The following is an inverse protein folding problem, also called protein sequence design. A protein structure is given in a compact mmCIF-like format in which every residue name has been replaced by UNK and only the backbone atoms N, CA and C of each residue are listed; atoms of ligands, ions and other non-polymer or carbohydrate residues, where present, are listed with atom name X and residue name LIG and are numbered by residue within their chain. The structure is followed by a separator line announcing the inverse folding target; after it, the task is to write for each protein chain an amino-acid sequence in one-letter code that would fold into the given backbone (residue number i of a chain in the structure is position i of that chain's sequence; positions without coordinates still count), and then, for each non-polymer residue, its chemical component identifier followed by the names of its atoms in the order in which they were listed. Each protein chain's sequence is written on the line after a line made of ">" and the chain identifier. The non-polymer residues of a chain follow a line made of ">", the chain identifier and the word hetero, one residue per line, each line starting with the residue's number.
data_IF_253943204942
#
_entry.id   IF_253943204942
#
_cell.length_a   1.000
_cell.length_b   1.000
_cell.length_c   1.000
_cell.angle_alpha   90.00
_cell.angle_beta   90.00
_cell.angle_gamma   90.00
#
_symmetry.space_group_name_H-M   'P 1'
#
loop_
_entity.id
_entity.type
_entity.pdbx_description
1 polymer ?
#
# COMPACT_ATOMS: atom_id res chain seq x y z
N UNK A 1 6.93 -9.20 27.72
CA UNK A 1 6.76 -8.41 27.93
C UNK A 1 5.82 -8.07 28.43
N UNK A 2 5.72 -7.56 28.63
CA UNK A 2 5.04 -7.00 28.71
C UNK A 2 4.86 -6.43 29.66
N UNK A 3 4.70 -6.32 29.52
CA UNK A 3 4.96 -5.11 30.15
C UNK A 3 4.60 -4.06 30.27
N UNK A 4 4.65 -4.09 30.60
CA UNK A 4 4.05 -2.79 30.34
C UNK A 4 2.64 -3.17 30.98
N UNK A 5 2.07 -3.66 31.83
CA UNK A 5 0.46 -4.10 31.77
C UNK A 5 -0.11 -3.06 32.49
N UNK A 6 0.76 -1.78 33.36
CA UNK A 6 0.28 -0.22 33.53
C UNK A 6 -0.36 0.23 32.45
N UNK A 7 0.47 0.39 31.72
CA UNK A 7 0.24 1.50 30.55
C UNK A 7 -0.64 1.09 29.79
N UNK A 8 -0.99 -0.01 29.81
CA UNK A 8 -2.09 -0.43 28.93
C UNK A 8 -3.32 -0.08 28.92
N UNK A 9 -3.90 0.39 30.47
CA UNK A 9 -4.76 0.62 31.27
C UNK A 9 -5.45 1.46 30.33
N UNK A 10 -4.86 2.62 29.87
CA UNK A 10 -5.26 3.53 29.30
C UNK A 10 -5.87 3.17 27.87
N UNK A 11 -4.59 2.45 27.20
CA UNK A 11 -4.95 2.09 25.83
C UNK A 11 -5.25 0.56 25.43
N UNK A 12 -6.06 0.20 26.46
CA UNK A 12 -6.69 -1.15 25.69
C UNK A 12 -7.22 -1.25 24.81
N UNK A 13 -8.04 -0.25 24.60
CA UNK A 13 -9.05 -0.28 23.14
C UNK A 13 -8.38 -0.27 22.01
N UNK A 14 -6.97 0.07 21.47
CA UNK A 14 -5.80 -0.30 21.07
C UNK A 14 -5.40 -1.14 20.73
N UNK A 15 -5.47 -2.21 21.41
CA UNK A 15 -4.73 -3.49 21.61
C UNK A 15 -5.78 -4.35 21.09
N UNK A 16 -4.58 -5.63 20.15
CA UNK A 16 -5.95 -6.75 20.25
C UNK A 16 -5.75 -6.79 18.76
N UNK A 17 -6.18 -7.68 17.89
CA UNK A 17 -6.16 -7.63 16.47
C UNK A 17 -7.70 -6.72 15.79
N UNK A 18 -7.43 -6.06 14.60
CA UNK A 18 -8.21 -5.81 13.64
C UNK A 18 -8.73 -7.00 12.23
N UNK A 19 -9.94 -7.15 12.15
CA UNK A 19 -10.17 -7.74 11.14
C UNK A 19 -11.08 -7.06 10.24
N UNK A 20 -10.62 -7.63 9.28
CA UNK A 20 -11.22 -6.73 7.86
C UNK A 20 -11.81 -7.81 7.12
N UNK A 21 -12.89 -8.01 7.12
CA UNK A 21 -13.79 -8.94 6.38
C UNK A 21 -13.71 -8.60 4.69
N UNK A 22 -13.85 -9.03 3.98
CA UNK A 22 -13.49 -8.75 2.19
C UNK A 22 -15.04 -7.67 2.20
N UNK A 23 -16.21 -8.02 2.73
CA UNK A 23 -17.36 -7.13 2.63
C UNK A 23 -17.11 -5.97 2.60
N UNK A 24 -16.19 -6.07 3.76
CA UNK A 24 -16.30 -4.58 4.80
C UNK A 24 -15.13 -3.38 4.07
N UNK A 25 -14.21 -3.97 3.67
CA UNK A 25 -13.41 -3.34 3.31
C UNK A 25 -13.90 -1.92 2.71
N UNK A 26 -13.18 -0.90 3.57
CA UNK A 26 -13.62 0.59 2.57
C UNK A 26 -12.86 1.20 1.85
N UNK A 27 -13.15 1.88 1.06
CA UNK A 27 -12.21 2.24 -0.16
C UNK A 27 -11.31 3.99 0.92
N UNK A 28 -10.51 3.81 0.75
CA UNK A 28 -10.19 5.31 1.31
C UNK A 28 -9.17 5.84 0.30
N UNK A 29 -9.03 7.08 0.45
CA UNK A 29 -8.01 8.27 -0.08
C UNK A 29 -6.83 7.88 -0.21
N UNK A 30 -6.58 7.49 -1.63
CA UNK A 30 -4.85 6.91 -1.46
C UNK A 30 -3.65 8.39 -0.72
N UNK A 31 -2.83 7.41 0.22
CA UNK A 31 -2.15 7.94 0.66
C UNK A 31 -1.40 8.78 0.09
N UNK A 32 -0.73 8.55 -1.23
CA UNK A 32 0.02 9.48 -2.03
C UNK A 32 -0.83 10.38 -2.78
N UNK A 33 -1.80 11.09 -2.39
CA UNK A 33 -2.54 12.01 -3.30
C UNK A 33 -2.18 13.17 -3.40
N UNK A 34 -0.63 13.67 -3.86
CA UNK A 34 -0.02 14.64 -4.02
C UNK A 34 -0.63 14.87 -5.65
N UNK A 35 -0.90 13.90 -6.06
CA UNK A 35 -0.71 13.45 -7.48
C UNK A 35 -1.74 13.04 -8.19
N UNK A 36 -2.65 13.87 -8.92
CA UNK A 36 -4.36 13.50 -9.03
C UNK A 36 -4.45 12.36 -10.24
N UNK A 37 -3.46 12.19 -11.09
CA UNK A 37 -3.08 11.41 -12.10
C UNK A 37 -2.78 9.82 -11.21
N UNK A 38 -2.14 10.07 -10.18
CA UNK A 38 -1.80 8.33 -9.55
C UNK A 38 -3.55 8.18 -8.91
N UNK A 39 -3.96 9.26 -8.43
CA UNK A 39 -4.72 8.49 -7.71
C UNK A 39 -5.97 7.80 -8.19
N UNK A 40 -5.80 8.44 -9.61
CA UNK A 40 -7.39 8.36 -10.82
C UNK A 40 -6.93 6.85 -11.28
N UNK A 41 -6.20 6.05 -11.01
CA UNK A 41 -6.03 4.77 -11.28
C UNK A 41 -5.92 3.73 -10.76
N UNK A 42 -6.10 4.15 -9.52
CA UNK A 42 -6.16 3.14 -7.96
C UNK A 42 -6.97 3.32 -7.35
N UNK A 43 -8.02 2.55 -6.69
CA UNK A 43 -8.51 1.88 -5.67
C UNK A 43 -7.79 1.62 -4.25
N UNK A 44 -7.69 2.29 -3.63
CA UNK A 44 -7.20 1.78 -1.80
C UNK A 44 -8.14 1.71 -0.82
N UNK A 45 -8.25 0.32 -1.05
CA UNK A 45 -9.06 -0.32 0.85
C UNK A 45 -7.88 -0.81 1.74
N UNK A 46 -8.28 0.34 2.98
CA UNK A 46 -7.31 0.16 3.91
C UNK A 46 -7.96 -1.23 4.59
N UNK A 47 -6.80 -1.60 5.32
CA UNK A 47 -6.98 -2.76 5.76
C UNK A 47 -6.79 -3.28 7.43
N UNK A 48 -6.90 -1.53 7.76
CA UNK A 48 -6.34 -1.89 9.29
C UNK A 48 -7.17 -0.31 9.57
N UNK A 49 -8.12 0.46 9.13
CA UNK A 49 -8.59 1.51 9.36
C UNK A 49 -8.88 1.81 10.96
N UNK A 50 -9.23 0.26 11.26
CA UNK A 50 -9.98 0.90 12.94
C UNK A 50 -8.64 0.64 13.84
N UNK A 51 -7.48 0.04 13.48
CA UNK A 51 -6.41 -0.26 14.46
C UNK A 51 -5.80 1.48 14.90
N UNK A 52 -5.68 1.78 16.14
CA UNK A 52 -4.73 2.63 16.63
C UNK A 52 -3.50 2.80 16.38
N UNK A 53 -2.89 3.61 16.86
CA UNK A 53 -1.17 3.98 16.87
C UNK A 53 -0.24 2.43 15.89
N UNK A 54 -0.62 2.19 14.77
CA UNK A 54 -0.23 1.38 14.00
C UNK A 54 1.09 2.00 13.18
N UNK A 55 1.93 1.23 13.09
CA UNK A 55 3.22 2.02 12.33
C UNK A 55 2.90 1.13 10.68
N UNK A 56 2.63 0.68 10.46
CA UNK A 56 1.91 0.17 9.19
C UNK A 56 0.67 0.61 8.62
N UNK A 57 0.71 0.40 7.03
CA UNK A 57 -0.81 0.84 6.58
C UNK A 57 -0.48 -0.10 5.42
N UNK A 58 -1.75 -1.37 5.60
CA UNK A 58 -1.38 -2.50 4.95
C UNK A 58 -2.87 -1.98 3.87
N UNK A 59 -2.87 -1.55 2.79
CA UNK A 59 -3.88 -1.97 1.51
C UNK A 59 -4.08 -2.77 0.91
N UNK A 60 -5.07 -2.89 0.48
CA UNK A 60 -5.58 -3.68 -0.79
C UNK A 60 -5.70 -3.03 -1.70
N UNK A 61 -5.31 -2.46 -3.05
CA UNK A 61 -5.41 -1.60 -4.27
C UNK A 61 -5.63 -2.38 -5.43
N UNK A 62 -6.16 -1.82 -6.01
CA UNK A 62 -6.80 -2.36 -7.52
C UNK A 62 -6.58 -1.15 -8.56
N UNK A 63 -5.33 -1.82 -9.69
CA UNK A 63 -4.89 -0.80 -10.48
C UNK A 63 -5.14 -0.81 -11.73
N UNK A 64 -6.17 -0.09 -12.39
CA UNK A 64 -6.67 -0.15 -13.52
C UNK A 64 -5.34 0.30 -14.69
N UNK A 65 -5.32 0.20 -16.00
CA UNK A 65 -4.23 0.59 -16.62
C UNK A 65 -4.65 2.31 -17.20
N UNK A 66 -3.35 2.87 -17.25
CA UNK A 66 -3.15 3.96 -17.22
C UNK A 66 -2.05 3.97 -18.66
N UNK A 67 -2.42 5.40 -19.27
CA UNK A 67 -1.52 5.81 -20.11
C UNK A 67 0.14 6.22 -19.66
N UNK A 68 0.90 5.97 -20.20
CA UNK A 68 2.54 6.02 -19.70
C UNK A 68 2.37 7.72 -18.96
N UNK A 69 1.84 8.42 -20.26
CA UNK A 69 2.24 9.71 -19.94
C UNK A 69 1.48 10.31 -18.58
N UNK A 70 0.83 9.60 -17.73
CA UNK A 70 -0.03 9.67 -16.59
C UNK A 70 1.08 9.40 -15.40
N UNK A 71 1.88 8.86 -15.63
CA UNK A 71 3.05 8.23 -14.66
C UNK A 71 3.50 9.44 -13.87
N UNK A 72 3.33 9.28 -12.31
CA UNK A 72 4.01 10.26 -11.81
C UNK A 72 5.03 9.38 -10.84
N UNK A 73 6.19 10.05 -10.75
CA UNK A 73 6.87 9.06 -9.62
C UNK A 73 6.61 9.59 -8.19
N UNK A 74 6.69 8.66 -7.24
CA UNK A 74 6.74 9.33 -6.06
C UNK A 74 7.80 8.80 -5.21
N UNK A 75 8.11 9.55 -4.16
CA UNK A 75 9.76 9.68 -3.36
C UNK A 75 8.70 9.88 -1.90
N UNK A 76 8.91 9.10 -0.67
CA UNK A 76 8.90 10.14 0.81
C UNK A 76 9.66 8.98 1.75
N UNK A 77 9.60 8.64 2.69
CA UNK A 77 10.73 8.23 3.70
C UNK A 77 9.99 6.90 3.82
N UNK A 78 10.37 5.89 4.55
CA UNK A 78 9.84 4.43 4.95
C UNK A 78 10.23 3.18 3.87
N UNK A 79 9.41 2.86 4.17
CA UNK A 79 9.43 0.99 3.34
C UNK A 79 8.24 0.78 3.02
N UNK A 80 7.71 0.03 2.09
CA UNK A 80 6.64 -0.64 1.08
C UNK A 80 7.05 -2.11 0.86
N UNK A 81 6.00 -3.04 0.84
CA UNK A 81 5.94 -4.13 0.66
C UNK A 81 5.04 -4.46 -0.19
N UNK A 82 5.17 -4.97 -1.57
CA UNK A 82 4.14 -5.50 -2.10
C UNK A 82 3.96 -6.82 -2.65
N UNK A 83 2.66 -7.34 -2.52
CA UNK A 83 2.63 -8.86 -3.19
C UNK A 83 1.33 -8.64 -4.49
N UNK A 84 1.05 -9.26 -5.27
CA UNK A 84 0.97 -9.00 -6.55
C UNK A 84 -0.39 -10.12 -6.08
N UNK A 85 -1.75 -9.89 -5.88
CA UNK A 85 -2.67 -10.83 -5.53
C UNK A 85 -3.25 -11.35 -7.19
N UNK A 86 -3.35 -10.43 -8.18
CA UNK A 86 -4.00 -10.63 -9.40
C UNK A 86 -3.21 -9.89 -10.36
N UNK A 87 -3.63 -10.65 -11.64
CA UNK A 87 -3.01 -9.71 -12.70
C UNK A 87 -1.36 -9.75 -12.38
N UNK A 88 -0.76 -8.05 -13.62
CA UNK A 88 0.90 -7.98 -13.37
C UNK A 88 0.68 -6.73 -13.55
N UNK A 89 2.21 -6.34 -12.96
CA UNK A 89 1.90 -5.00 -12.37
C UNK A 89 3.96 -4.75 -13.04
N UNK A 90 4.00 -3.48 -13.41
CA UNK A 90 5.53 -2.95 -13.78
C UNK A 90 5.75 -1.82 -12.60
N UNK A 91 6.68 -2.32 -11.74
CA UNK A 91 7.58 -0.72 -11.41
C UNK A 91 8.56 -0.19 -11.55
N UNK A 92 8.52 0.73 -11.32
CA UNK A 92 9.46 1.98 -11.85
C UNK A 92 10.31 2.20 -10.48
N UNK A 93 11.55 1.94 -10.37
CA UNK A 93 12.18 1.97 -8.95
C UNK A 93 14.02 2.53 -9.75
N UNK A 94 14.01 3.75 -9.36
CA UNK A 94 15.06 4.62 -9.39
C UNK A 94 14.88 4.48 -11.03
N UNK A 95 15.86 3.88 -11.68
CA UNK A 95 16.30 3.87 -13.26
C UNK A 95 15.98 2.36 -13.58
N UNK A 96 15.15 1.60 -12.23
CA UNK A 96 15.35 0.07 -13.02
C UNK A 96 13.54 -0.33 -13.05
N UNK A 97 13.49 -1.30 -13.66
CA UNK A 97 12.10 -1.44 -13.80
C UNK A 97 11.70 -2.96 -14.35
N UNK A 98 10.87 -3.00 -13.93
CA UNK A 98 10.60 -5.12 -13.10
C UNK A 98 8.81 -5.16 -13.36
N UNK A 99 9.14 -6.60 -13.77
CA UNK A 99 7.48 -6.44 -14.05
C UNK A 99 7.46 -7.79 -12.91
N UNK A 100 6.20 -7.61 -12.26
CA UNK A 100 6.01 -8.78 -11.22
C UNK A 100 4.32 -9.42 -11.41
N UNK A 101 4.50 -10.73 -11.73
CA UNK A 101 3.58 -11.62 -11.84
C UNK A 101 2.64 -11.81 -10.38
N UNK A 102 1.34 -12.08 -11.05
CA UNK A 102 0.50 -13.52 -9.61
C UNK A 102 1.65 -13.55 -8.60
N UNK A 103 1.68 -13.54 -7.44
CA UNK A 103 2.34 -13.77 -6.18
C UNK A 103 3.93 -13.73 -6.07
N UNK A 104 3.89 -12.76 -6.94
CA UNK A 104 5.94 -12.37 -6.87
C UNK A 104 5.21 -10.93 -6.03
N UNK A 105 6.82 -10.64 -5.31
CA UNK A 105 6.57 -9.59 -4.45
C UNK A 105 7.76 -8.53 -4.67
N UNK A 106 7.40 -7.49 -3.82
CA UNK A 106 8.64 -6.59 -3.71
C UNK A 106 8.64 -6.23 -2.48
N UNK A 107 9.81 -5.77 -1.74
CA UNK A 107 9.75 -4.92 -0.95
C UNK A 107 10.92 -3.78 -0.89
N UNK A 108 10.79 -2.59 -0.91
CA UNK A 108 11.82 -1.17 -1.03
C UNK A 108 11.74 -0.37 -0.20
N UNK A 109 12.84 0.80 -0.10
CA UNK A 109 13.15 2.13 0.42
C UNK A 109 12.25 3.35 -0.28
N UNK A 110 11.28 3.69 0.01
CA UNK A 110 10.56 4.45 -0.71
C UNK A 110 11.21 6.04 -1.24
N UNK A 111 11.86 6.20 -0.59
CA UNK A 111 13.18 7.50 -0.64
C UNK A 111 12.92 7.11 -2.09
N UNK A 112 13.82 6.41 -2.49
CA UNK A 112 13.88 6.03 -3.90
C UNK A 112 12.61 6.35 -4.73
N UNK A 113 12.74 6.98 -5.83
CA UNK A 113 11.79 8.16 -6.55
C UNK A 113 11.35 6.36 -7.14
N UNK A 114 9.52 6.48 -6.93
CA UNK A 114 9.01 4.94 -7.82
C UNK A 114 7.67 5.33 -7.99
N UNK A 115 7.39 4.07 -9.06
CA UNK A 115 5.86 4.46 -9.53
C UNK A 115 5.57 2.70 -9.90
N UNK A 116 4.29 2.46 -9.48
CA UNK A 116 3.66 0.95 -9.68
C UNK A 116 2.20 1.37 -10.63
N UNK A 117 2.48 0.61 -11.73
CA UNK A 117 1.29 0.44 -12.41
C UNK A 117 0.81 -0.83 -13.00
N UNK A 118 -0.26 -0.64 -13.75
CA UNK A 118 -0.58 -2.09 -14.42
C UNK A 118 -0.02 -2.58 -15.28
N UNK A 119 0.41 -3.51 -15.81
CA UNK A 119 1.15 -4.12 -16.98
C UNK A 119 0.18 -4.72 -17.96
N UNK A 120 0.92 -4.43 -19.35
CA UNK A 120 0.07 -5.10 -20.41
C UNK A 120 -1.08 -4.70 -20.70
N UNK A 121 -1.50 -3.93 -20.33
CA UNK A 121 -2.90 -2.76 -20.44
C UNK A 121 -4.48 -3.64 -19.83
N UNK A 122 -3.87 -4.44 -18.78
CA UNK A 122 -4.97 -5.24 -17.41
C UNK A 122 -5.35 -4.69 -16.29
N UNK A 123 -5.95 -4.80 -15.54
CA UNK A 123 -6.24 -4.46 -14.46
C UNK A 123 -5.49 -5.09 -13.76
N UNK A 124 -4.61 -4.89 -12.52
CA UNK A 124 -4.08 -5.87 -11.45
C UNK A 124 -4.24 -5.47 -10.00
N UNK A 125 -4.27 -6.22 -9.06
CA UNK A 125 -4.65 -5.65 -7.91
C UNK A 125 -3.21 -6.58 -6.97
N UNK A 126 -3.00 -5.46 -5.78
CA UNK A 126 -1.68 -6.00 -5.27
C UNK A 126 -2.36 -5.25 -3.57
N UNK A 127 -1.74 -6.25 -2.24
CA UNK A 127 -1.24 -6.19 -1.19
C UNK A 127 -0.21 -5.37 -1.22
N UNK A 128 -0.53 -3.85 -0.69
CA UNK A 128 0.50 -3.49 -0.34
C UNK A 128 1.14 -2.88 1.23
N UNK A 129 2.09 -2.73 1.74
CA UNK A 129 2.50 -2.55 3.10
C UNK A 129 2.93 -1.42 3.15
N UNK A 130 3.04 -0.33 3.97
CA UNK A 130 3.57 1.23 4.07
C UNK A 130 3.83 1.39 5.42
N UNK A 131 5.27 1.53 6.09
CA UNK A 131 5.63 2.10 6.63
C UNK A 131 6.30 3.27 6.53
N UNK A 132 5.56 4.07 7.13
CA UNK A 132 6.30 5.25 7.50
C UNK A 132 6.73 5.98 9.23
N UNK A 133 7.71 5.91 9.18
CA UNK A 133 8.75 6.85 10.50
C UNK A 133 7.90 7.76 10.75
N UNK A 134 7.70 7.54 12.45
CA UNK A 134 7.05 8.57 13.39
C UNK A 134 7.46 9.87 13.64
#
# INVERSE_FOLDING_TARGET
>A
MGVRLGTFLDDQEELGPVICRNMQKEKSISFSTNTPNASRHMEYYSLSKSKSNRHMEPFFINIAPAPANEYEMSSHEGEEFIIVANGEIEINYGNETYVLKKGDSIYYDSIVPHHVHAYNNQTASILAVVYVPA
#
